data_IF_178917134650
#
_entry.id   IF_178917134650
#
_cell.length_a   1.000
_cell.length_b   1.000
_cell.length_c   1.000
_cell.angle_alpha   90.00
_cell.angle_beta   90.00
_cell.angle_gamma   90.00
#
_symmetry.space_group_name_H-M   'P 1'
#
loop_
_entity.id
_entity.type
_entity.pdbx_description
1 polymer ?
#
# COMPACT_ATOMS: atom_id res chain seq x y z
N UNK A 1 -1.60 -20.05 10.01
CA UNK A 1 -1.26 -19.94 8.45
C UNK A 1 -0.46 -19.21 8.13
N UNK A 2 0.32 -18.90 7.11
CA UNK A 2 0.94 -17.68 6.17
C UNK A 2 0.01 -16.98 5.25
N UNK A 3 0.20 -15.95 6.17
CA UNK A 3 -0.72 -14.64 5.95
C UNK A 3 -0.31 -13.51 4.97
N UNK A 4 -0.21 -13.09 3.29
CA UNK A 4 0.18 -12.39 2.82
C UNK A 4 -0.08 -10.90 3.16
N UNK A 5 0.01 -9.79 3.32
CA UNK A 5 -0.26 -8.23 3.13
C UNK A 5 -0.24 -7.67 2.67
N UNK A 6 -0.78 -7.35 1.24
CA UNK A 6 -0.96 -5.90 0.65
C UNK A 6 -0.47 -4.62 1.44
N UNK A 7 0.16 -3.50 1.28
CA UNK A 7 0.13 -2.66 2.01
C UNK A 7 -0.74 -1.06 1.83
N UNK A 8 -0.75 -1.03 0.54
CA UNK A 8 -1.21 -0.12 -0.21
C UNK A 8 -2.27 -0.10 -1.09
N UNK A 9 -3.09 0.61 -0.30
CA UNK A 9 -4.90 0.11 -0.22
C UNK A 9 -5.28 -0.82 0.43
N UNK A 10 -4.80 -1.35 1.46
CA UNK A 10 -4.99 -2.31 1.90
C UNK A 10 -5.16 -2.36 3.61
N UNK A 11 -3.74 -2.31 4.12
CA UNK A 11 -3.21 -1.88 5.51
C UNK A 11 -2.99 -0.17 5.45
N UNK A 12 -3.01 0.40 4.74
CA UNK A 12 -3.01 1.84 4.42
C UNK A 12 -3.57 2.83 3.17
N UNK A 13 -4.02 3.72 3.85
CA UNK A 13 -4.87 4.90 2.83
C UNK A 13 -3.74 5.50 1.96
N UNK A 14 -3.22 4.81 1.30
CA UNK A 14 -2.25 5.28 0.16
C UNK A 14 -2.72 6.50 -0.88
N UNK A 15 -4.24 6.28 -1.06
CA UNK A 15 -4.83 6.56 -2.48
C UNK A 15 -5.47 8.05 -1.39
N UNK A 16 -6.01 7.83 -0.70
CA UNK A 16 -6.23 9.36 -0.15
C UNK A 16 -5.64 10.11 0.32
N UNK A 17 -4.36 9.65 0.93
CA UNK A 17 -2.65 10.48 0.89
C UNK A 17 -2.32 11.12 -0.37
N UNK A 18 -2.48 10.40 -1.19
CA UNK A 18 -2.31 10.75 -2.73
C UNK A 18 -2.95 11.58 -3.31
N UNK A 19 -4.14 11.38 -3.10
CA UNK A 19 -5.07 13.04 -3.51
C UNK A 19 -5.22 14.21 -2.90
N UNK A 20 -4.75 14.06 -1.71
CA UNK A 20 -4.49 15.27 -0.21
C UNK A 20 -3.13 15.94 -1.29
N UNK A 21 -2.41 15.02 -1.60
CA UNK A 21 -0.73 15.99 -1.74
C UNK A 21 -0.93 16.12 -3.12
N UNK A 22 -1.72 15.55 -4.01
CA UNK A 22 -1.78 15.63 -5.54
C UNK A 22 -2.43 17.45 -5.20
N UNK A 23 -3.97 17.33 -4.48
CA UNK A 23 -4.68 18.53 -4.35
C UNK A 23 -3.60 19.84 -4.32
N UNK A 24 -2.76 19.77 -3.44
CA UNK A 24 -1.77 20.99 -2.48
C UNK A 24 -0.75 21.45 -4.32
N UNK A 25 -0.17 19.76 -4.65
CA UNK A 25 1.14 20.23 -5.72
C UNK A 25 0.13 21.27 -6.83
N UNK A 26 -0.92 20.34 -7.16
CA UNK A 26 -1.60 21.01 -8.33
C UNK A 26 -3.00 21.96 -8.13
N UNK A 27 -2.82 22.48 -6.91
CA UNK A 27 -3.70 23.56 -6.72
C UNK A 27 -5.27 23.07 -6.89
N UNK A 28 -5.55 22.08 -6.90
CA UNK A 28 -7.41 21.21 -6.93
C UNK A 28 -7.53 20.80 -5.87
N UNK A 29 -9.09 20.53 -5.97
CA UNK A 29 -9.99 20.04 -5.25
C UNK A 29 -10.87 18.64 -5.50
N UNK A 30 -9.84 17.55 -6.27
CA UNK A 30 -10.56 16.40 -6.19
C UNK A 30 -10.81 15.77 -4.97
N UNK A 31 -12.12 15.16 -5.02
CA UNK A 31 -12.77 14.38 -3.84
C UNK A 31 -12.66 13.00 -3.78
N UNK A 32 -11.89 12.16 -2.85
CA UNK A 32 -11.73 10.83 -2.98
C UNK A 32 -12.83 10.04 -3.75
N UNK A 33 -14.05 10.67 -3.26
CA UNK A 33 -15.36 10.07 -4.05
C UNK A 33 -15.51 9.88 -5.51
N UNK A 34 -14.98 10.95 -6.23
CA UNK A 34 -14.66 11.14 -7.26
C UNK A 34 -13.40 10.25 -8.13
N UNK A 35 -12.91 9.66 -7.58
CA UNK A 35 -11.73 8.71 -7.95
C UNK A 35 -11.74 7.60 -7.53
N UNK A 36 -12.31 7.01 -8.85
CA UNK A 36 -12.45 5.50 -8.93
C UNK A 36 -11.46 4.61 -9.81
N UNK A 37 -10.29 5.07 -9.96
CA UNK A 37 -8.99 4.68 -10.88
C UNK A 37 -8.23 4.50 -10.13
N UNK A 38 -7.69 3.50 -10.29
CA UNK A 38 -5.59 3.56 -9.36
C UNK A 38 -4.65 4.80 -9.89
N UNK A 39 -4.53 4.94 -11.24
CA UNK A 39 -3.89 5.59 -11.11
C UNK A 39 -4.51 7.47 -11.72
N UNK A 40 -4.07 8.22 -10.78
CA UNK A 40 -4.60 9.58 -10.49
C UNK A 40 -4.28 10.50 -11.94
N UNK A 41 -3.75 10.07 -12.77
CA UNK A 41 -3.45 11.03 -13.81
C UNK A 41 -5.19 11.40 -14.75
N UNK A 42 -5.95 9.99 -14.57
CA UNK A 42 -7.48 10.91 -15.31
C UNK A 42 -7.94 11.55 -14.12
N UNK A 43 -8.30 11.60 -12.85
CA UNK A 43 -8.86 12.34 -12.03
C UNK A 43 -8.34 13.74 -12.13
N UNK A 44 -7.01 14.05 -12.57
CA UNK A 44 -6.74 15.20 -12.47
C UNK A 44 -6.69 15.92 -13.76
N UNK A 45 -7.05 15.37 -14.79
CA UNK A 45 -6.80 15.68 -16.07
C UNK A 45 -5.33 15.68 -17.01
N UNK A 46 -4.46 14.67 -16.67
CA UNK A 46 -3.05 14.34 -16.44
C UNK A 46 -2.86 13.51 -17.53
N UNK A 47 -1.66 13.88 -18.41
CA UNK A 47 -1.01 12.40 -19.03
C UNK A 47 -0.15 11.76 -18.39
N UNK A 48 -0.42 10.41 -18.63
CA UNK A 48 0.54 9.65 -18.30
C UNK A 48 1.74 9.38 -17.31
N UNK A 49 2.58 10.51 -18.53
CA UNK A 49 3.47 11.21 -18.03
C UNK A 49 3.59 11.89 -17.36
N UNK A 50 3.19 13.22 -16.89
CA UNK A 50 2.81 14.11 -16.20
C UNK A 50 2.26 13.32 -14.56
N UNK A 51 1.35 12.64 -14.69
CA UNK A 51 1.00 11.73 -13.36
C UNK A 51 1.94 10.64 -12.77
N UNK A 52 2.99 10.44 -13.73
CA UNK A 52 4.35 9.46 -13.24
C UNK A 52 5.44 10.39 -13.03
N UNK A 53 5.47 11.77 -13.13
CA UNK A 53 6.67 12.09 -12.98
C UNK A 53 6.03 13.20 -11.39
N UNK A 54 4.96 13.41 -11.24
CA UNK A 54 4.11 13.98 -9.74
C UNK A 54 3.83 12.48 -8.79
N UNK A 55 3.76 11.28 -9.47
CA UNK A 55 4.20 10.11 -8.18
C UNK A 55 5.57 10.40 -7.85
N UNK A 56 6.73 10.22 -8.65
CA UNK A 56 7.83 9.98 -8.31
C UNK A 56 8.34 11.27 -7.27
N UNK A 57 7.69 12.54 -7.62
CA UNK A 57 8.24 13.86 -6.96
C UNK A 57 7.84 13.27 -5.46
N UNK A 58 6.08 12.74 -5.12
CA UNK A 58 5.56 12.72 -3.91
C UNK A 58 5.56 11.30 -3.27
N UNK A 59 5.80 10.51 -3.95
CA UNK A 59 5.96 8.55 -3.41
C UNK A 59 6.86 8.62 -2.39
N UNK A 60 7.84 9.68 -1.91
CA UNK A 60 8.40 8.66 -0.49
C UNK A 60 7.50 9.53 0.71
N UNK A 61 7.30 10.88 0.03
CA UNK A 61 5.84 11.72 1.33
C UNK A 61 4.28 11.14 1.51
N UNK A 62 4.31 10.83 0.49
CA UNK A 62 2.91 9.56 0.43
C UNK A 62 3.23 8.38 1.51
N UNK A 63 4.29 7.78 1.20
CA UNK A 63 4.69 6.67 2.23
C UNK A 63 4.73 7.13 3.35
N UNK A 64 5.50 8.09 3.25
CA UNK A 64 5.73 8.12 4.89
C UNK A 64 4.40 9.05 5.67
N UNK A 65 3.78 9.87 5.44
CA UNK A 65 2.59 10.74 5.89
C UNK A 65 1.14 9.67 6.05
N UNK A 66 1.25 8.97 5.15
CA UNK A 66 -0.50 8.21 4.90
C UNK A 66 -1.11 7.51 6.15
N UNK A 67 -2.01 7.43 6.19
CA UNK A 67 -2.64 7.06 7.99
C UNK A 67 -2.81 5.21 7.37
N UNK A 68 -2.71 4.64 8.69
CA UNK A 68 -3.26 3.08 8.87
C UNK A 68 -4.77 3.21 8.40
N UNK A 69 -5.13 2.22 7.66
CA UNK A 69 -6.70 1.73 7.93
C UNK A 69 -7.11 1.36 9.11
N UNK A 70 -7.99 1.72 9.32
CA UNK A 70 -8.63 1.81 10.81
C UNK A 70 -8.61 0.21 10.96
N UNK A 71 -8.29 -0.08 12.58
CA UNK A 71 -8.00 -1.23 13.12
C UNK A 71 -7.14 -2.43 12.79
N UNK A 72 -6.58 -2.13 11.34
CA UNK A 72 -5.54 -2.90 11.03
C UNK A 72 -4.19 -2.94 11.33
N UNK A 73 -3.93 -2.31 12.29
CA UNK A 73 -2.64 -2.96 12.97
C UNK A 73 -3.06 -3.84 14.10
N UNK A 74 -4.08 -3.69 14.86
CA UNK A 74 -4.89 -4.25 16.23
C UNK A 74 -5.06 -5.76 15.55
N UNK A 75 -5.82 -5.90 14.20
CA UNK A 75 -6.14 -7.28 13.52
C UNK A 75 -4.90 -7.69 13.33
N UNK A 76 -4.08 -7.19 12.76
CA UNK A 76 -2.96 -8.07 12.09
C UNK A 76 -1.92 -8.53 13.60
N UNK A 77 -1.96 -7.62 14.63
CA UNK A 77 -1.42 -8.17 16.12
C UNK A 77 -1.82 -9.34 16.48
N UNK A 78 -3.42 -8.88 16.63
CA UNK A 78 -4.14 -10.85 17.03
C UNK A 78 -3.89 -11.67 16.28
N UNK A 79 -3.90 -11.63 14.61
CA UNK A 79 -4.05 -12.65 14.14
C UNK A 79 -2.09 -13.38 14.37
N UNK A 80 -1.54 -12.66 14.49
CA UNK A 80 0.18 -12.92 14.97
C UNK A 80 -0.07 -13.62 16.25
N UNK A 81 -1.08 -13.17 17.20
CA UNK A 81 -0.87 -13.78 18.38
C UNK A 81 -1.63 -15.35 18.75
N UNK A 82 -2.49 -14.96 18.13
CA UNK A 82 -3.26 -16.53 17.15
C UNK A 82 -2.71 -17.32 16.83
N UNK A 83 -0.98 -17.28 16.28
CA UNK A 83 0.09 -18.28 15.50
C UNK A 83 0.26 -17.87 14.29
N UNK A 84 -0.32 -16.78 13.39
CA UNK A 84 -0.67 -16.69 11.99
C UNK A 84 1.31 -16.06 12.04
N UNK A 85 1.70 -16.59 10.61
CA UNK A 85 2.43 -15.87 10.14
C UNK A 85 2.24 -14.31 9.55
N UNK A 86 2.95 -13.85 9.47
CA UNK A 86 2.50 -12.15 8.40
C UNK A 86 3.51 -11.64 7.76
N UNK A 87 3.46 -12.05 6.35
CA UNK A 87 3.92 -11.23 5.30
C UNK A 87 3.53 -10.27 4.71
N UNK A 88 4.29 -9.31 4.77
CA UNK A 88 4.01 -7.92 3.79
C UNK A 88 4.74 -8.23 2.46
N UNK A 89 3.53 -7.87 1.64
CA UNK A 89 4.01 -7.94 0.01
C UNK A 89 3.71 -7.11 -0.72
N UNK A 90 4.85 -6.12 -1.66
CA UNK A 90 4.39 -4.94 -1.71
C UNK A 90 5.06 -4.70 -2.84
N UNK A 91 4.05 -3.92 -4.35
CA UNK A 91 4.80 -3.25 -5.18
C UNK A 91 5.74 -2.04 -5.22
N UNK A 92 5.75 -1.17 -4.03
CA UNK A 92 6.70 -0.47 -3.56
C UNK A 92 8.44 -0.94 -4.29
N UNK A 93 8.92 0.05 -4.93
CA UNK A 93 10.33 -0.08 -5.26
C UNK A 93 11.19 -0.23 -4.35
N UNK A 94 11.90 -1.30 -4.04
CA UNK A 94 13.17 -1.54 -3.41
C UNK A 94 13.83 -0.49 -3.33
N UNK A 95 14.08 0.43 -3.41
CA UNK A 95 15.54 1.17 -2.78
C UNK A 95 15.53 1.07 -1.53
N UNK A 96 16.86 1.75 -1.39
CA UNK A 96 17.13 2.17 0.05
C UNK A 96 15.82 2.93 0.72
N UNK A 97 15.53 3.89 0.47
CA UNK A 97 15.39 4.70 0.73
C UNK A 97 13.43 4.67 0.94
N UNK A 98 13.24 3.95 -0.39
CA UNK A 98 11.44 3.49 0.90
C UNK A 98 11.24 2.74 1.43
N UNK A 99 12.40 1.15 1.12
CA UNK A 99 12.72 1.05 2.32
C UNK A 99 12.62 0.77 4.02
N UNK A 100 13.51 1.82 4.06
CA UNK A 100 13.85 2.13 5.35
C UNK A 100 12.11 3.03 5.86
N UNK A 101 11.80 3.94 4.65
CA UNK A 101 10.22 4.93 4.95
C UNK A 101 9.44 3.43 5.15
N UNK A 102 9.11 2.39 4.03
CA UNK A 102 8.40 1.63 4.93
C UNK A 102 8.54 0.85 6.20
N UNK A 103 9.64 0.35 6.31
CA UNK A 103 9.68 -0.26 7.83
C UNK A 103 9.21 0.74 8.95
N UNK A 104 9.65 2.13 8.95
CA UNK A 104 9.49 2.84 10.02
C UNK A 104 8.63 3.23 9.81
N UNK A 105 7.40 3.15 8.76
CA UNK A 105 6.01 3.45 9.19
C UNK A 105 5.39 1.94 9.52
N UNK A 106 5.71 0.78 9.26
CA UNK A 106 5.33 -0.69 10.11
C UNK A 106 5.36 -0.26 11.47
N UNK A 107 6.95 0.28 12.04
CA UNK A 107 6.99 0.06 13.34
C UNK A 107 6.36 1.16 14.35
N UNK A 108 6.04 2.29 13.25
CA UNK A 108 5.45 3.62 13.74
C UNK A 108 4.11 3.26 14.33
N UNK A 109 3.27 2.77 13.15
CA UNK A 109 2.02 1.71 13.44
C UNK A 109 1.83 0.60 14.06
N UNK A 110 2.63 -0.05 14.70
CA UNK A 110 2.58 -1.21 15.56
C UNK A 110 2.16 -2.44 14.72
N UNK A 111 2.71 -2.33 13.72
CA UNK A 111 2.64 -3.29 12.30
C UNK A 111 3.30 -5.12 13.02
N UNK A 112 3.01 -5.84 12.89
CA UNK A 112 3.68 -6.84 13.32
C UNK A 112 4.89 -7.33 12.44
N UNK A 113 6.00 -6.61 11.89
CA UNK A 113 7.39 -6.12 11.16
C UNK A 113 8.15 -7.02 11.98
N UNK A 114 8.77 -8.33 11.52
CA UNK A 114 10.34 -8.77 12.55
C UNK A 114 11.40 -8.61 11.65
N UNK A 115 11.52 -7.77 10.71
CA UNK A 115 12.73 -7.55 10.12
C UNK A 115 12.71 -8.62 8.97
N UNK A 116 12.03 -9.52 8.65
CA UNK A 116 12.27 -10.31 7.55
C UNK A 116 11.25 -10.96 6.87
N UNK A 117 9.78 -10.08 7.70
CA UNK A 117 8.86 -10.56 6.46
C UNK A 117 8.12 -9.66 5.63
N UNK A 118 9.21 -8.56 4.68
CA UNK A 118 8.98 -7.28 4.20
C UNK A 118 9.20 -7.83 3.11
N UNK A 119 8.78 -7.74 1.87
CA UNK A 119 8.92 -8.30 0.49
C UNK A 119 8.55 -7.06 -0.09
N UNK A 120 9.35 -6.54 -1.51
CA UNK A 120 9.07 -5.35 -1.87
C UNK A 120 9.28 -5.40 -3.68
N UNK A 121 9.12 -4.77 -4.20
CA UNK A 121 9.40 -4.80 -5.44
C UNK A 121 8.38 -6.17 -6.18
N UNK A 122 7.50 -5.99 -5.26
CA UNK A 122 6.99 -7.78 -5.78
C UNK A 122 5.52 -6.87 -6.78
N UNK A 123 5.86 -6.86 -7.92
CA UNK A 123 4.70 -6.85 -9.09
C UNK A 123 4.32 -7.84 -9.07
N UNK A 124 4.82 -9.54 -9.54
CA UNK A 124 3.44 -10.10 -9.21
C UNK A 124 3.47 -10.67 -7.80
N UNK A 125 2.79 -9.93 -7.49
CA UNK A 125 2.37 -11.02 -6.47
C UNK A 125 1.97 -12.72 -5.82
N UNK A 126 1.25 -12.63 -7.02
CA UNK A 126 1.01 -14.20 -7.04
C UNK A 126 2.22 -15.03 -6.97
N UNK A 127 3.34 -15.06 -7.75
CA UNK A 127 4.41 -15.55 -7.71
C UNK A 127 5.04 -15.73 -5.95
N UNK A 128 5.57 -14.19 -5.71
CA UNK A 128 5.80 -14.23 -4.47
C UNK A 128 5.38 -15.06 -3.03
N UNK A 129 4.05 -14.91 -3.26
CA UNK A 129 2.92 -15.95 -2.19
C UNK A 129 3.40 -17.20 -2.65
N UNK A 130 3.22 -17.57 -3.32
CA UNK A 130 3.75 -18.89 -3.71
C UNK A 130 4.75 -19.18 -3.61
N UNK A 131 5.91 -18.72 -4.03
CA UNK A 131 7.32 -19.35 -3.78
C UNK A 131 7.60 -19.01 -1.41
N UNK A 132 6.16 -18.01 -1.10
CA UNK A 132 6.39 -18.03 0.23
C UNK A 132 5.59 -19.02 0.85
N UNK A 133 5.14 -19.64 0.16
CA UNK A 133 3.62 -20.51 0.25
C UNK A 133 2.92 -20.10 1.57
N UNK A 134 1.71 -18.81 0.82
CA UNK A 134 1.15 -18.18 1.56
C UNK A 134 -0.40 -19.12 1.22
N UNK A 135 -0.73 -18.86 2.44
CA UNK A 135 -2.36 -19.87 2.88
C UNK A 135 -3.43 -18.75 1.86
N UNK A 136 -3.23 -17.69 2.61
CA UNK A 136 -3.88 -16.54 2.21
C UNK A 136 -3.57 -15.30 1.78
N UNK A 137 -4.06 -14.24 0.61
CA UNK A 137 -3.82 -13.03 0.64
C UNK A 137 -4.31 -12.30 0.86
N UNK A 138 -4.61 -11.30 1.63
CA UNK A 138 -5.24 -9.69 1.52
C UNK A 138 -4.80 -8.90 1.07
N UNK A 139 -5.52 -8.43 0.00
CA UNK A 139 -5.30 -7.56 -0.69
C UNK A 139 -6.67 -6.80 -1.25
N UNK A 140 -7.22 -5.34 -0.76
CA UNK A 140 -8.32 -4.79 -1.43
C UNK A 140 -8.29 -4.59 -2.71
N UNK A 141 -9.11 -4.76 -3.25
CA UNK A 141 -8.80 -4.59 -5.09
C UNK A 141 -10.04 -3.37 -5.26
N UNK A 142 -9.74 -2.43 -5.57
CA UNK A 142 -10.96 -1.10 -6.50
C UNK A 142 -12.28 -1.62 -7.45
N UNK A 143 -11.97 -3.02 -7.60
CA UNK A 143 -13.18 -4.00 -8.25
C UNK A 143 -13.79 -4.61 -7.50
N UNK A 144 -14.41 -4.77 -6.82
CA UNK A 144 -15.58 -5.70 -6.57
C UNK A 144 -16.10 -6.32 -7.85
N UNK A 145 -15.18 -7.22 -8.35
CA UNK A 145 -15.79 -8.36 -9.11
C UNK A 145 -15.96 -9.68 -8.52
N UNK A 146 -17.06 -9.56 -7.89
CA UNK A 146 -17.62 -10.75 -7.42
C UNK A 146 -17.46 -11.97 -8.84
N UNK A 147 -16.67 -12.58 -8.66
CA UNK A 147 -16.42 -13.80 -9.45
C UNK A 147 -17.00 -14.90 -9.24
N UNK A 148 -18.46 -15.32 -9.42
CA UNK A 148 -18.56 -16.72 -8.68
C UNK A 148 -17.78 -18.04 -8.99
#
# INVERSE_FOLDING_TARGET
>A
MRLGIDIDGTIKQTQRTAIQLYNEVLNRDVKEDEVTTFYLDEPYGLSEEEGRRIWRKLEAKIYTVGIPLEHAPEALQQLKREGNLIYFITARPDTDRIRKITIEWLKKHNFPYNGENLFMNAHDKGTVANQLGIDLFLRMTLSISITF
#
